data_IF_671211881897
#
_entry.id   IF_671211881897
#
_cell.length_a   1.000
_cell.length_b   1.000
_cell.length_c   1.000
_cell.angle_alpha   90.00
_cell.angle_beta   90.00
_cell.angle_gamma   90.00
#
_symmetry.space_group_name_H-M   'P 1'
#
loop_
_entity.id
_entity.type
_entity.pdbx_description
1 polymer ?
#
# COMPACT_ATOMS: atom_id res chain seq x y z
N UNK A 1 4.84 22.37 -1.47
CA UNK A 1 4.70 20.70 -1.97
C UNK A 1 5.47 19.99 -1.41
N UNK A 2 4.69 18.53 -0.75
CA UNK A 2 5.39 17.90 0.83
C UNK A 2 5.69 16.40 -0.16
N UNK A 3 6.85 15.95 -0.16
CA UNK A 3 7.06 14.65 0.05
C UNK A 3 6.43 13.56 0.74
N UNK A 4 5.90 12.51 -0.46
CA UNK A 4 5.12 10.95 0.20
C UNK A 4 6.05 10.02 -0.11
N UNK A 5 6.37 9.82 0.72
CA UNK A 5 7.25 8.28 -0.19
C UNK A 5 6.44 6.40 0.77
N UNK A 6 5.85 5.70 0.19
CA UNK A 6 4.88 4.82 0.32
C UNK A 6 5.85 3.80 0.04
N UNK A 7 6.33 2.65 1.39
CA UNK A 7 6.55 1.30 1.37
C UNK A 7 6.10 0.34 1.25
N UNK A 8 5.94 -0.70 0.72
CA UNK A 8 5.24 -2.09 1.17
C UNK A 8 5.78 -3.02 2.10
N UNK A 9 4.78 -3.29 3.09
CA UNK A 9 5.97 -4.40 4.15
C UNK A 9 6.47 -5.43 3.31
N UNK A 10 8.01 -5.74 4.30
CA UNK A 10 7.97 -7.06 3.72
C UNK A 10 7.30 -8.19 3.69
N UNK A 11 7.38 -9.42 3.36
CA UNK A 11 6.69 -10.18 2.58
C UNK A 11 6.54 -11.55 3.97
N UNK A 12 5.04 -12.24 3.89
CA UNK A 12 4.37 -12.77 5.17
C UNK A 12 4.34 -14.15 4.50
N UNK A 13 4.24 -15.09 5.31
CA UNK A 13 3.97 -16.56 4.85
C UNK A 13 2.75 -16.90 4.14
N UNK A 14 1.53 -15.90 4.09
CA UNK A 14 0.49 -15.61 2.88
C UNK A 14 0.77 -15.01 1.83
N UNK A 15 1.49 -13.86 1.43
CA UNK A 15 2.68 -14.00 0.64
C UNK A 15 2.98 -14.99 -0.23
N UNK A 16 3.74 -15.82 0.16
CA UNK A 16 4.43 -17.21 -0.30
C UNK A 16 3.09 -18.32 -0.68
N UNK A 17 2.16 -18.02 -0.12
CA UNK A 17 0.81 -18.98 -0.39
C UNK A 17 0.10 -18.51 -1.10
N UNK A 18 -0.05 -17.19 -2.05
CA UNK A 18 -0.42 -16.42 -2.32
C UNK A 18 -2.02 -16.04 -2.35
N UNK A 19 -2.14 -15.83 -0.84
CA UNK A 19 -3.20 -15.57 -0.21
C UNK A 19 -3.70 -13.62 0.10
N UNK A 20 -4.91 -13.43 -0.12
CA UNK A 20 -5.28 -12.37 0.22
C UNK A 20 -5.26 -12.36 1.68
N UNK A 21 -4.13 -11.45 2.37
CA UNK A 21 -4.54 -11.17 3.41
C UNK A 21 -5.75 -9.86 4.13
N UNK A 22 -6.08 -9.04 3.47
CA UNK A 22 -6.62 -8.15 3.66
C UNK A 22 -6.67 -7.16 5.18
N UNK A 23 -6.92 -6.89 6.05
CA UNK A 23 -6.77 -6.74 7.01
C UNK A 23 -6.55 -7.80 8.32
N UNK A 24 -6.60 -8.70 7.73
CA UNK A 24 -5.50 -10.40 8.83
C UNK A 24 -4.48 -9.66 9.37
N UNK A 25 -4.58 -9.63 10.65
CA UNK A 25 -2.95 -9.69 10.82
C UNK A 25 -1.88 -10.73 11.00
N UNK A 26 -1.84 -11.14 9.67
CA UNK A 26 -0.48 -11.71 9.60
C UNK A 26 1.00 -11.57 9.63
N UNK A 27 2.33 -12.28 10.89
CA UNK A 27 3.06 -11.58 10.68
C UNK A 27 4.15 -11.92 9.47
N UNK A 28 5.06 -11.47 9.76
CA UNK A 28 6.33 -11.55 8.69
C UNK A 28 6.47 -12.79 8.62
N UNK A 29 7.22 -13.10 7.40
CA UNK A 29 7.93 -14.63 7.27
C UNK A 29 9.39 -14.29 7.55
N UNK A 30 9.26 -15.85 8.87
CA UNK A 30 10.86 -15.22 8.98
C UNK A 30 11.92 -15.82 8.28
N UNK A 31 11.63 -16.40 7.28
CA UNK A 31 12.20 -17.57 6.06
C UNK A 31 12.52 -16.31 4.82
N UNK A 32 12.41 -15.66 4.82
CA UNK A 32 12.15 -14.33 3.78
C UNK A 32 12.03 -13.19 3.49
N UNK A 33 13.00 -13.08 4.90
CA UNK A 33 13.12 -11.36 5.30
C UNK A 33 14.13 -10.83 4.53
N UNK A 34 13.63 -10.06 3.91
CA UNK A 34 15.44 -9.35 3.00
C UNK A 34 15.95 -8.25 3.84
N UNK A 35 17.41 -7.90 3.28
CA UNK A 35 18.23 -6.66 4.06
C UNK A 35 17.56 -5.58 3.46
N UNK A 36 16.62 -5.38 3.54
CA UNK A 36 16.37 -3.53 3.20
C UNK A 36 17.06 -2.81 4.22
N UNK A 37 17.27 -1.90 3.37
CA UNK A 37 17.74 -0.41 4.01
C UNK A 37 17.21 0.60 3.40
N UNK A 38 16.83 1.88 4.28
CA UNK A 38 16.79 3.10 3.49
C UNK A 38 17.59 3.45 2.98
N UNK A 39 17.20 4.07 1.58
CA UNK A 39 18.01 5.25 1.08
C UNK A 39 18.56 6.17 1.54
N UNK A 40 19.73 7.00 1.62
CA UNK A 40 20.00 8.48 2.89
C UNK A 40 19.07 9.35 2.48
N UNK A 41 18.42 9.52 1.50
CA UNK A 41 17.20 10.50 0.59
C UNK A 41 16.07 10.35 1.82
N UNK A 42 16.28 9.47 2.58
CA UNK A 42 15.04 9.16 3.59
C UNK A 42 15.29 9.94 4.91
N UNK A 43 16.40 10.16 4.82
CA UNK A 43 16.92 10.82 6.73
C UNK A 43 16.79 12.09 6.34
N UNK A 44 15.57 12.39 7.82
CA UNK A 44 14.81 13.32 8.33
C UNK A 44 13.61 12.99 7.83
N UNK A 45 12.86 11.92 7.14
CA UNK A 45 11.50 11.74 6.93
C UNK A 45 10.89 11.65 8.45
N UNK A 46 9.46 11.79 8.41
CA UNK A 46 8.59 10.99 9.31
C UNK A 46 8.25 9.78 9.28
N UNK A 47 8.09 9.17 9.41
CA UNK A 47 7.56 8.00 9.55
C UNK A 47 6.50 7.78 10.30
N UNK A 48 4.80 7.13 8.83
CA UNK A 48 3.88 6.39 9.69
C UNK A 48 3.91 5.05 9.36
N UNK A 49 2.88 4.14 9.66
CA UNK A 49 3.17 2.63 9.27
C UNK A 49 1.03 2.69 9.73
N UNK A 50 1.20 1.41 9.00
CA UNK A 50 -0.61 1.04 9.31
C UNK A 50 -0.27 0.01 10.36
N UNK A 51 -1.23 -0.09 11.49
CA UNK A 51 -1.33 -0.43 12.67
C UNK A 51 -1.18 -1.95 12.45
N UNK A 52 -1.06 -2.92 11.33
CA UNK A 52 -0.93 -4.17 11.28
C UNK A 52 0.49 -4.84 11.31
N UNK A 53 0.98 -5.76 12.03
CA UNK A 53 1.95 -6.06 12.85
C UNK A 53 3.11 -6.16 12.14
N UNK A 54 2.61 -7.21 10.52
CA UNK A 54 3.47 -6.92 9.05
C UNK A 54 4.37 -5.36 8.75
N UNK A 55 3.59 -4.24 8.96
CA UNK A 55 3.91 -3.34 8.98
C UNK A 55 4.81 -2.71 9.55
N UNK A 56 4.34 -2.79 10.89
CA UNK A 56 5.39 -2.28 11.99
C UNK A 56 6.56 -2.86 12.08
N UNK A 57 6.32 -4.32 12.26
CA UNK A 57 7.86 -5.24 11.68
C UNK A 57 8.57 -4.84 10.73
N UNK A 58 8.23 -4.13 9.80
CA UNK A 58 9.24 -3.82 8.71
C UNK A 58 9.37 -2.81 9.38
N UNK A 59 8.93 -1.96 9.51
CA UNK A 59 9.45 -0.01 10.22
C UNK A 59 10.51 -0.21 11.05
N UNK A 60 10.54 -1.73 12.27
CA UNK A 60 11.16 -1.58 13.36
C UNK A 60 12.42 -2.55 12.15
N UNK A 61 12.38 -3.13 11.21
CA UNK A 61 13.45 -3.89 10.59
C UNK A 61 14.33 -2.61 9.54
N UNK A 62 13.60 -1.50 9.25
CA UNK A 62 14.23 -0.81 8.54
C UNK A 62 14.79 0.39 9.59
N UNK A 63 14.50 0.15 10.85
CA UNK A 63 15.53 0.62 12.00
C UNK A 63 14.68 2.47 12.45
N UNK A 64 13.70 2.38 11.57
CA UNK A 64 12.35 3.78 12.03
C UNK A 64 11.26 2.81 13.08
N UNK A 65 11.25 4.48 13.64
CA UNK A 65 10.23 4.17 14.77
C UNK A 65 8.60 5.13 14.30
N UNK A 66 8.05 4.30 13.81
CA UNK A 66 6.61 4.78 12.92
C UNK A 66 5.51 5.24 13.70
N UNK A 67 4.63 6.59 13.67
CA UNK A 67 4.09 6.61 14.36
C UNK A 67 2.77 5.71 13.46
N UNK A 68 1.66 5.17 14.05
CA UNK A 68 0.90 3.86 13.60
C UNK A 68 -0.25 4.96 13.15
N UNK A 69 -1.11 4.89 12.13
CA UNK A 69 -2.44 5.60 11.60
C UNK A 69 -3.45 4.42 11.41
N UNK A 70 -4.42 4.65 11.63
CA UNK A 70 -5.47 3.52 11.16
C UNK A 70 -5.74 3.89 9.80
N UNK A 71 -5.56 4.95 8.93
CA UNK A 71 -6.02 5.40 7.64
C UNK A 71 -5.34 4.36 6.36
N UNK A 72 -3.89 3.96 7.01
CA UNK A 72 -2.94 3.15 6.18
C UNK A 72 -3.07 2.01 6.45
N UNK A 73 -4.64 1.34 7.20
CA UNK A 73 -4.56 -0.44 7.19
C UNK A 73 -4.73 -0.78 5.54
N UNK A 74 -4.76 -2.06 5.10
CA UNK A 74 -4.78 -2.62 4.20
C UNK A 74 -6.23 -2.68 3.69
N UNK A 75 -6.66 -2.73 2.26
CA UNK A 75 -7.45 -2.77 1.52
C UNK A 75 -7.88 -4.01 2.23
N UNK A 76 -9.37 -3.79 2.78
CA UNK A 76 -10.20 -5.39 3.33
C UNK A 76 -11.06 -5.85 2.29
N UNK A 77 -10.44 -6.98 2.28
CA UNK A 77 -10.72 -7.68 1.01
C UNK A 77 -12.08 -8.84 1.68
N UNK A 78 -12.99 -8.26 3.26
CA UNK A 78 -14.55 -9.23 3.31
C UNK A 78 -13.95 -10.08 3.07
N UNK A 79 -15.37 -11.32 2.51
CA UNK A 79 -15.19 -12.96 2.56
C UNK A 79 -14.27 -13.64 1.80
N UNK A 80 -13.08 -12.50 0.81
CA UNK A 80 -12.18 -13.25 -0.15
C UNK A 80 -11.03 -13.18 0.79
N UNK A 81 -10.90 -12.36 1.95
CA UNK A 81 -9.59 -12.64 2.74
C UNK A 81 -9.33 -14.46 3.35
N UNK A 82 -8.07 -14.96 3.04
CA UNK A 82 -7.61 -16.17 3.40
C UNK A 82 -7.92 -17.22 2.33
N UNK A 83 -8.50 -16.34 1.26
CA UNK A 83 -8.25 -17.18 -0.44
C UNK A 83 -7.15 -17.14 -1.43
N UNK A 84 -6.88 -17.75 -2.02
CA UNK A 84 -5.75 -17.83 -2.98
C UNK A 84 -6.64 -17.32 -4.47
N UNK A 85 -6.21 -17.01 -5.38
CA UNK A 85 -7.05 -16.22 -6.96
C UNK A 85 -7.77 -17.51 -7.04
N UNK A 86 -7.12 -18.96 -7.13
CA UNK A 86 -7.45 -19.79 -7.86
C UNK A 86 -8.52 -20.25 -7.17
N UNK A 87 -8.53 -20.56 -5.97
CA UNK A 87 -9.85 -20.88 -4.51
C UNK A 87 -10.83 -20.15 -5.16
N UNK A 88 -10.60 -18.96 -5.20
CA UNK A 88 -11.71 -17.16 -5.09
C UNK A 88 -12.31 -18.05 -7.25
N UNK A 89 -11.47 -18.05 -8.32
CA UNK A 89 -12.24 -18.52 -9.43
C UNK A 89 -13.25 -19.28 -9.71
N UNK A 90 -12.81 -20.86 -8.39
CA UNK A 90 -13.34 -21.63 -8.33
C UNK A 90 -14.74 -21.46 -7.60
N UNK A 91 -14.70 -20.58 -6.66
CA UNK A 91 -16.03 -20.52 -5.68
C UNK A 91 -16.61 -19.07 -6.00
N UNK A 92 -16.07 -18.55 -6.94
CA UNK A 92 -17.41 -16.96 -7.15
C UNK A 92 -17.15 -16.88 -8.98
N UNK A 93 -18.64 -17.12 -9.32
CA UNK A 93 -18.58 -17.05 -11.04
C UNK A 93 -18.58 -15.45 -11.54
N UNK A 94 -18.43 -14.25 -10.63
CA UNK A 94 -18.61 -13.06 -10.87
C UNK A 94 -17.47 -12.03 -10.92
N UNK A 95 -15.96 -13.33 -10.31
CA UNK A 95 -15.15 -12.05 -10.25
C UNK A 95 -15.01 -11.18 -11.54
N UNK A 96 -14.90 -11.73 -12.51
CA UNK A 96 -14.70 -10.73 -13.70
C UNK A 96 -15.44 -9.49 -14.12
N UNK A 97 -16.74 -9.77 -13.48
CA UNK A 97 -18.05 -8.53 -13.67
C UNK A 97 -17.00 -8.03 -12.43
N UNK A 98 -16.84 -8.30 -11.49
CA UNK A 98 -16.63 -7.43 -10.38
C UNK A 98 -15.31 -6.56 -10.86
N UNK A 99 -14.05 -7.33 -11.18
CA UNK A 99 -12.68 -6.31 -11.69
C UNK A 99 -13.11 -5.44 -12.72
N UNK A 100 -14.15 -5.48 -13.46
CA UNK A 100 -14.65 -4.85 -14.73
C UNK A 100 -15.01 -3.49 -14.37
N UNK A 101 -15.19 -3.67 -12.77
CA UNK A 101 -15.87 -1.90 -12.20
C UNK A 101 -14.75 -1.72 -12.08
N UNK A 102 -13.29 -1.26 -11.94
CA UNK A 102 -11.84 -0.75 -11.46
C UNK A 102 -11.71 0.01 -10.18
N UNK A 103 -11.96 1.40 -10.16
CA UNK A 103 -11.93 1.70 -8.85
C UNK A 103 -13.24 1.45 -8.35
N UNK A 104 -14.40 0.85 -8.56
CA UNK A 104 -15.38 0.66 -7.70
C UNK A 104 -15.41 -0.55 -7.65
N UNK A 105 -14.55 -1.62 -7.91
CA UNK A 105 -14.12 -2.75 -7.91
C UNK A 105 -14.14 -3.25 -5.94
N UNK A 106 -15.33 -4.10 -5.55
CA UNK A 106 -15.47 -4.57 -4.18
C UNK A 106 -15.74 -5.55 -3.71
N UNK A 107 -15.15 -6.52 -3.08
CA UNK A 107 -15.25 -7.95 -2.53
C UNK A 107 -16.72 -7.82 -1.78
N UNK A 108 -17.17 -8.94 -1.37
CA UNK A 108 -18.96 -8.96 -1.00
C UNK A 108 -18.01 -8.75 0.63
N UNK A 109 -18.43 -7.49 1.74
CA UNK A 109 -18.05 -6.94 2.98
C UNK A 109 -16.93 -6.60 2.48
N UNK A 110 -15.90 -6.03 1.75
CA UNK A 110 -14.68 -5.56 1.42
C UNK A 110 -15.00 -3.98 1.17
N UNK A 111 -13.65 -3.15 0.90
CA UNK A 111 -13.66 -2.46 0.51
C UNK A 111 -12.94 -2.06 -0.74
N UNK A 112 -13.61 -1.35 -1.76
CA UNK A 112 -12.88 -0.78 -2.99
C UNK A 112 -12.26 0.51 -3.16
N UNK A 113 -11.28 0.01 -4.15
CA UNK A 113 -9.94 1.29 -4.08
C UNK A 113 -9.98 2.22 -3.97
N UNK A 114 -11.71 3.20 -4.30
CA UNK A 114 -12.18 4.27 -4.04
C UNK A 114 -12.69 5.17 -3.10
N UNK A 115 -12.78 3.25 -2.32
CA UNK A 115 -13.18 3.29 -0.27
C UNK A 115 -11.87 3.82 0.32
N UNK A 116 -10.83 3.07 -0.36
CA UNK A 116 -9.59 3.24 0.01
C UNK A 116 -8.91 4.78 0.10
N UNK A 117 -9.57 5.35 -1.26
CA UNK A 117 -8.85 6.83 -1.69
C UNK A 117 -9.52 7.39 -0.91
N UNK A 118 -11.05 7.32 -0.55
CA UNK A 118 -11.54 8.50 0.21
C UNK A 118 -11.06 8.42 1.58
N UNK A 119 -11.02 7.31 2.22
CA UNK A 119 -10.46 6.92 3.47
C UNK A 119 -8.45 7.90 3.57
N UNK A 120 -7.95 7.85 2.75
CA UNK A 120 -6.66 8.68 2.62
C UNK A 120 -6.88 10.18 2.23
N UNK A 121 -7.54 10.20 1.85
CA UNK A 121 -7.35 11.99 1.52
C UNK A 121 -7.29 12.71 2.75
N UNK A 122 -8.06 12.64 3.53
CA UNK A 122 -7.72 13.65 4.90
C UNK A 122 -6.12 13.18 5.89
N UNK A 123 -5.53 12.21 5.51
CA UNK A 123 -4.54 11.46 5.44
C UNK A 123 -3.16 12.63 4.43
N UNK A 124 -3.46 12.18 3.40
CA UNK A 124 -2.75 13.26 2.48
C UNK A 124 -2.60 14.93 2.44
N UNK A 125 -4.14 15.32 2.86
CA UNK A 125 -4.46 16.65 3.07
C UNK A 125 -3.71 17.09 4.46
N UNK A 126 -3.61 16.62 5.58
CA UNK A 126 -2.93 16.65 6.79
C UNK A 126 -1.13 16.85 6.81
N UNK A 127 -0.65 15.45 5.74
CA UNK A 127 0.57 15.47 5.48
C UNK A 127 1.16 16.68 4.77
N UNK A 128 0.39 17.29 3.70
CA UNK A 128 0.63 18.60 2.83
C UNK A 128 0.49 19.26 3.74
N UNK A 129 -0.45 19.29 4.23
CA UNK A 129 -0.22 21.10 5.40
C UNK A 129 0.72 21.10 6.22
N UNK A 130 1.59 19.82 6.65
CA UNK A 130 2.45 19.78 7.56
C UNK A 130 3.79 20.37 6.88
N UNK A 131 3.76 20.28 5.66
CA UNK A 131 5.10 20.42 5.17
C UNK A 131 6.52 19.74 5.32
N UNK A 132 5.61 18.73 6.33
CA UNK A 132 7.19 17.87 6.60
C UNK A 132 7.09 16.67 5.57
N UNK A 133 8.60 16.26 4.96
CA UNK A 133 8.28 14.63 4.27
C UNK A 133 7.99 13.88 5.31
N UNK A 134 7.56 12.94 4.61
CA UNK A 134 6.49 11.84 5.70
C UNK A 134 6.58 10.21 4.23
N UNK A 135 7.35 9.45 5.44
CA UNK A 135 7.24 8.30 4.77
C UNK A 135 6.40 7.00 5.28
N UNK A 136 5.64 5.89 4.84
CA UNK A 136 4.51 5.14 5.47
C UNK A 136 5.24 3.71 4.94
N UNK A 137 5.31 3.01 6.30
CA UNK A 137 5.09 1.52 5.55
C UNK A 137 3.83 0.90 5.58
N UNK A 138 3.13 0.33 4.42
CA UNK A 138 1.96 0.56 4.40
C UNK A 138 1.80 -1.02 3.53
N UNK A 139 0.95 -1.20 2.20
CA UNK A 139 0.40 -2.61 1.87
C UNK A 139 0.03 -2.24 0.22
N UNK A 140 -0.40 -2.92 -0.63
CA UNK A 140 -0.18 -3.18 -1.72
C UNK A 140 -1.38 -2.49 -2.51
N UNK A 141 -2.40 -2.56 -1.53
CA UNK A 141 -3.62 -1.94 -1.38
C UNK A 141 -4.28 -0.69 -1.05
N UNK A 142 -3.09 -0.41 -0.87
CA UNK A 142 -2.96 1.59 -0.53
C UNK A 142 -2.01 2.03 -1.77
N UNK A 143 -1.26 1.41 -1.81
CA UNK A 143 0.05 2.09 -2.90
C UNK A 143 -1.09 2.29 -4.14
N UNK A 144 -1.72 1.30 -4.32
CA UNK A 144 -1.91 1.35 -5.95
C UNK A 144 -3.29 2.19 -5.92
N UNK A 145 -3.97 2.31 -5.14
CA UNK A 145 -5.12 3.75 -5.05
C UNK A 145 -4.54 5.07 -4.91
N UNK A 146 -3.26 5.38 -4.27
CA UNK A 146 -2.95 6.51 -3.92
C UNK A 146 -1.85 6.61 -5.56
N UNK A 147 -1.18 5.96 -6.41
CA UNK A 147 -0.86 6.03 -7.66
C UNK A 147 -1.69 6.19 -8.86
N UNK A 148 -2.83 5.42 -8.49
CA UNK A 148 -3.87 5.63 -9.50
C UNK A 148 -4.68 7.56 -9.08
N UNK A 149 -4.78 7.67 -8.11
CA UNK A 149 -5.02 9.17 -7.87
C UNK A 149 -3.44 10.18 -8.50
N UNK A 150 -2.64 9.58 -8.07
CA UNK A 150 -1.20 10.17 -9.15
C UNK A 150 -1.53 9.83 -10.76
N UNK A 151 -1.80 8.68 -11.41
CA UNK A 151 -1.80 9.00 -12.63
C UNK A 151 -3.37 9.09 -13.37
N UNK A 152 -4.26 9.20 -13.08
CA UNK A 152 -5.59 8.98 -13.69
C UNK A 152 -5.73 7.81 -13.81
N UNK A 153 -5.18 6.47 -13.41
CA UNK A 153 -5.43 5.08 -13.95
C UNK A 153 -6.69 5.03 -12.49
N UNK A 154 -7.67 3.94 -13.60
CA UNK A 154 -9.26 4.22 -12.97
C UNK A 154 -9.29 2.50 -12.70
N UNK A 155 -8.07 1.35 -12.17
CA UNK A 155 -8.02 -0.07 -12.35
C UNK A 155 -8.47 -0.91 -13.95
N UNK A 156 -8.56 -0.06 -14.37
CA UNK A 156 -9.06 -0.95 -16.01
C UNK A 156 -7.77 -0.81 -16.88
N UNK A 157 -7.22 -2.20 -17.29
CA UNK A 157 -5.93 -2.43 -18.47
C UNK A 157 -5.29 -2.63 -18.03
N UNK A 158 -3.69 -2.27 -18.38
CA UNK A 158 -2.52 -2.11 -17.89
C UNK A 158 -2.28 -1.01 -16.93
N UNK A 159 -1.85 -1.73 -15.87
CA UNK A 159 -1.26 -0.32 -15.07
C UNK A 159 -0.21 0.65 -15.79
N UNK A 160 -0.13 2.12 -15.79
CA UNK A 160 0.84 2.48 -16.70
C UNK A 160 2.29 3.06 -16.45
N UNK A 161 2.74 2.50 -15.06
CA UNK A 161 3.25 2.26 -14.73
C UNK A 161 3.98 0.90 -13.73
N UNK A 162 4.96 0.05 -14.04
CA UNK A 162 5.16 -1.21 -12.88
C UNK A 162 5.67 -0.77 -11.81
N UNK A 163 5.24 -1.26 -10.62
CA UNK A 163 5.63 -0.90 -9.08
C UNK A 163 6.31 -1.89 -8.74
N UNK A 164 7.56 -1.94 -8.27
CA UNK A 164 8.46 -3.00 -7.25
C UNK A 164 8.62 -3.10 -6.09
N UNK A 165 7.44 -3.69 -5.23
CA UNK A 165 7.19 -4.25 -4.06
C UNK A 165 8.34 -4.30 -3.16
N UNK A 166 9.89 -4.39 -4.02
CA UNK A 166 11.04 -3.96 -2.99
C UNK A 166 11.58 -3.13 -2.74
N UNK A 167 10.98 -2.32 -3.22
CA UNK A 167 11.38 -0.32 -3.17
C UNK A 167 10.09 0.59 -2.85
N UNK A 168 10.87 1.41 -2.34
CA UNK A 168 9.78 2.73 -2.05
C UNK A 168 9.27 3.60 -3.32
N UNK A 169 8.42 4.03 -3.39
CA UNK A 169 7.56 5.17 -4.09
C UNK A 169 7.26 6.21 -3.38
N UNK A 170 8.11 7.10 -4.19
CA UNK A 170 8.21 8.82 -3.77
C UNK A 170 6.95 9.75 -4.76
N UNK A 171 5.94 10.21 -3.90
CA UNK A 171 5.25 10.91 -4.58
C UNK A 171 5.10 12.53 -3.88
N UNK A 172 4.57 13.34 -4.55
CA UNK A 172 4.51 14.88 -4.23
C UNK A 172 3.14 15.27 -4.20
N UNK A 173 2.89 15.37 -2.81
CA UNK A 173 1.67 15.92 -2.67
C UNK A 173 1.41 17.68 -2.47
N UNK A 174 0.90 18.34 -3.26
CA UNK A 174 0.08 19.62 -3.46
C UNK A 174 -0.53 19.87 -2.19
N UNK A 175 -0.63 21.35 -2.38
CA UNK A 175 -1.27 22.00 -1.07
C UNK A 175 -2.94 21.34 -0.92
N UNK A 176 -3.39 20.84 -1.82
CA UNK A 176 -4.77 19.78 -1.37
C UNK A 176 -4.63 18.81 -1.29
N UNK A 177 -3.57 18.00 -0.95
CA UNK A 177 -2.80 16.72 -0.86
C UNK A 177 -2.89 15.96 -2.23
N UNK A 178 -3.06 16.35 -2.94
CA UNK A 178 -3.37 15.88 -4.58
C UNK A 178 -2.15 15.11 -4.80
N UNK A 179 -1.54 13.83 -5.28
CA UNK A 179 -0.18 13.03 -5.33
C UNK A 179 0.07 13.10 -6.74
N UNK A 180 1.25 13.52 -6.95
CA UNK A 180 1.42 13.34 -8.48
C UNK A 180 3.04 12.23 -8.37
N UNK A 181 3.18 11.83 -9.43
CA UNK A 181 4.88 10.91 -9.01
C UNK A 181 5.95 11.58 -8.97
N UNK A 182 6.81 11.95 -7.76
CA UNK A 182 8.01 12.27 -7.82
C UNK A 182 8.99 11.00 -8.37
N UNK A 183 9.27 9.72 -7.88
CA UNK A 183 9.93 8.87 -8.45
C UNK A 183 9.51 7.69 -7.80
N UNK A 184 9.78 6.85 -9.01
CA UNK A 184 8.99 5.17 -8.43
C UNK A 184 10.35 4.66 -8.16
N UNK A 185 10.28 3.46 -7.66
CA UNK A 185 10.96 2.36 -7.26
C UNK A 185 12.45 2.66 -7.31
N UNK A 186 12.16 3.16 -5.77
CA UNK A 186 13.44 3.62 -5.50
C UNK A 186 13.77 2.26 -4.82
N UNK A 187 15.32 1.64 -4.78
CA UNK A 187 15.62 0.35 -4.25
C UNK A 187 15.58 0.31 -3.04
N UNK A 188 15.40 -0.61 -2.17
CA UNK A 188 15.83 -0.89 -0.74
C UNK A 188 16.85 -1.96 -0.44
N UNK A 189 17.37 -1.96 -1.31
CA UNK A 189 18.40 -2.86 -1.37
C UNK A 189 19.47 -2.72 -0.33
N UNK A 190 20.28 -3.67 -0.08
CA UNK A 190 21.42 -3.38 0.98
C UNK A 190 22.56 -3.01 0.03
#
# INVERSE_FOLDING_TARGET
MTLFALIRHMPTVWNKQGRLQGQRDTPLDPEAIPHWRLPPEFAGFRFLASPLTRARETAERLGVTPKTDPRLIEMSWGEWEGFTLAELRASFADIDELEAQGLDFRTPGGESPRDVQQRLRPLLAEIAASGAPTAAVTHKGIIRPIFALATGWDFLGKQPHRLDWSSAHLFRLDAAGHPSIERLNIPLAA
#
